data_IF_538508394313
#
_entry.id   IF_538508394313
#
_cell.length_a   1.000
_cell.length_b   1.000
_cell.length_c   1.000
_cell.angle_alpha   90.00
_cell.angle_beta   90.00
_cell.angle_gamma   90.00
#
_symmetry.space_group_name_H-M   'P 1'
#
loop_
_entity.id
_entity.type
_entity.pdbx_description
1 polymer ?
#
# COMPACT_ATOMS: atom_id res chain seq x y z
N UNK A 1 14.68 -7.48 16.71
CA UNK A 1 14.86 -7.05 15.60
C UNK A 1 14.23 -8.13 14.10
N UNK A 2 13.15 -8.03 13.38
CA UNK A 2 12.71 -9.32 12.53
C UNK A 2 13.51 -8.96 11.73
N UNK A 3 14.05 -10.40 10.28
CA UNK A 3 14.90 -10.36 9.91
C UNK A 3 14.81 -9.80 8.59
N UNK A 4 13.22 -9.53 8.11
CA UNK A 4 13.06 -8.78 6.98
C UNK A 4 13.54 -6.88 6.82
N UNK A 5 13.30 -6.93 8.32
CA UNK A 5 13.56 -5.00 9.01
C UNK A 5 15.22 -5.25 8.74
N UNK A 6 15.77 -5.98 8.59
CA UNK A 6 17.34 -5.80 8.67
C UNK A 6 18.07 -5.86 7.32
N UNK A 7 18.37 -4.56 6.92
CA UNK A 7 18.27 -3.94 5.84
C UNK A 7 20.12 -4.36 5.37
N UNK A 8 21.32 -4.79 6.18
CA UNK A 8 21.83 -5.51 5.85
C UNK A 8 21.74 -7.15 5.75
N UNK A 9 20.78 -7.76 5.28
CA UNK A 9 20.85 -9.15 5.01
C UNK A 9 20.17 -9.35 3.28
N UNK A 10 20.53 -10.30 2.66
CA UNK A 10 20.03 -10.20 1.68
C UNK A 10 18.80 -10.31 1.25
N UNK A 11 18.60 -8.88 0.28
CA UNK A 11 16.67 -8.91 -0.12
C UNK A 11 16.23 -10.44 -0.41
N UNK A 12 16.58 -11.53 -0.97
CA UNK A 12 16.12 -12.96 -1.34
C UNK A 12 15.55 -13.26 0.43
N UNK A 13 16.31 -13.05 1.24
CA UNK A 13 16.37 -13.31 2.60
C UNK A 13 14.95 -12.79 3.12
N UNK A 14 15.10 -11.73 2.90
CA UNK A 14 13.83 -10.23 4.02
C UNK A 14 13.00 -10.51 3.34
N UNK A 15 12.93 -11.13 1.85
CA UNK A 15 11.02 -11.22 1.28
C UNK A 15 10.78 -12.93 2.07
N UNK A 16 11.54 -14.09 2.09
CA UNK A 16 10.97 -15.09 2.51
C UNK A 16 10.73 -14.59 3.96
N UNK A 17 11.33 -14.57 4.93
CA UNK A 17 10.99 -14.23 5.92
C UNK A 17 9.71 -13.52 5.92
N UNK A 18 9.66 -12.32 5.61
CA UNK A 18 8.18 -11.48 4.86
C UNK A 18 7.46 -12.49 5.14
N UNK A 19 7.23 -13.08 3.43
CA UNK A 19 6.16 -13.64 3.03
C UNK A 19 6.15 -14.63 4.01
N UNK A 20 6.66 -15.42 5.48
CA UNK A 20 6.42 -16.43 5.60
C UNK A 20 5.55 -16.39 7.11
N UNK A 21 5.95 -14.77 7.30
CA UNK A 21 4.80 -14.25 8.35
C UNK A 21 3.17 -13.62 7.92
N UNK A 22 3.42 -13.29 6.81
CA UNK A 22 1.83 -13.05 6.02
C UNK A 22 0.72 -14.35 5.86
N UNK A 23 0.03 -13.47 6.53
CA UNK A 23 -1.48 -14.35 5.86
C UNK A 23 -1.59 -14.46 4.21
N UNK A 24 -2.75 -15.38 3.99
CA UNK A 24 -3.26 -15.10 2.77
C UNK A 24 -3.72 -13.98 2.36
N UNK A 25 -4.88 -13.46 3.53
CA UNK A 25 -5.25 -12.02 3.03
C UNK A 25 -4.07 -11.03 2.43
N UNK A 26 -2.99 -10.94 3.50
CA UNK A 26 -2.07 -9.78 3.38
C UNK A 26 -1.27 -10.23 1.80
N UNK A 27 -1.13 -11.56 1.88
CA UNK A 27 -0.16 -11.91 0.20
C UNK A 27 -1.00 -11.64 -0.95
N UNK A 28 -2.23 -11.63 -1.11
CA UNK A 28 -3.45 -11.38 -2.11
C UNK A 28 -3.54 -10.09 -2.16
N UNK A 29 -3.37 -9.27 -1.30
CA UNK A 29 -3.32 -7.37 -0.72
C UNK A 29 -1.96 -6.94 -1.54
N UNK A 30 -1.43 -7.70 -1.00
CA UNK A 30 0.07 -7.28 -2.50
C UNK A 30 0.53 -7.53 -3.38
N UNK A 31 -1.09 -7.66 -4.39
CA UNK A 31 -0.90 -7.94 -6.03
C UNK A 31 -2.09 -7.17 -5.99
N UNK A 32 -3.35 -6.55 -5.04
CA UNK A 32 -4.08 -5.49 -4.75
C UNK A 32 -3.55 -4.36 -5.60
N UNK A 33 -4.03 -3.90 -6.24
CA UNK A 33 -3.95 -2.26 -6.32
C UNK A 33 -5.27 -1.26 -6.95
N UNK A 34 -5.24 0.11 -6.48
CA UNK A 34 -6.68 0.60 -6.03
C UNK A 34 -5.92 1.84 -6.78
N UNK A 35 -6.62 2.99 -7.83
CA UNK A 35 -6.23 4.14 -7.98
C UNK A 35 -6.70 5.36 -7.00
N UNK A 36 -7.89 4.63 -6.06
CA UNK A 36 -7.64 5.32 -4.57
C UNK A 36 -8.54 6.87 -5.29
N UNK A 37 -9.67 6.72 -6.14
CA UNK A 37 -10.18 7.89 -6.72
C UNK A 37 -11.09 8.61 -5.84
N UNK A 38 -10.95 9.94 -5.47
CA UNK A 38 -11.97 10.58 -4.93
C UNK A 38 -11.66 10.61 -3.48
N UNK A 39 -10.29 10.77 -3.25
CA UNK A 39 -10.02 9.96 -1.99
C UNK A 39 -10.24 10.76 -0.42
N UNK A 40 -10.99 12.12 -0.77
CA UNK A 40 -11.02 13.01 0.06
C UNK A 40 -12.81 12.29 0.65
N UNK A 41 -14.01 11.80 -0.19
CA UNK A 41 -14.87 11.03 -0.15
C UNK A 41 -14.84 9.55 0.57
N UNK A 42 -13.70 8.73 -0.11
CA UNK A 42 -13.51 7.64 0.12
C UNK A 42 -12.33 7.11 1.42
N UNK A 43 -11.80 8.26 1.76
CA UNK A 43 -10.20 8.23 2.82
C UNK A 43 -10.60 6.82 3.89
N UNK A 44 -11.39 6.66 4.50
CA UNK A 44 -11.67 6.25 5.75
C UNK A 44 -11.86 4.79 5.36
N UNK A 45 -12.46 4.69 3.94
CA UNK A 45 -12.71 3.10 3.66
C UNK A 45 -11.21 2.84 3.01
N UNK A 46 -10.46 3.65 2.34
CA UNK A 46 -9.57 2.78 1.90
C UNK A 46 -8.05 3.00 2.61
N UNK A 47 -8.18 3.79 3.46
CA UNK A 47 -7.46 3.44 4.81
C UNK A 47 -7.79 2.13 5.78
N UNK A 48 -8.76 1.63 5.89
CA UNK A 48 -9.23 0.40 6.42
C UNK A 48 -8.91 -0.50 5.69
N UNK A 49 -8.85 -0.78 4.49
CA UNK A 49 -8.35 -1.77 3.29
C UNK A 49 -7.05 -1.99 3.62
N UNK A 50 -6.20 -0.54 3.76
CA UNK A 50 -4.54 -0.72 3.85
C UNK A 50 -4.50 -1.41 5.29
N UNK A 51 -5.13 -1.24 6.16
CA UNK A 51 -4.88 -1.47 7.72
C UNK A 51 -4.94 -2.80 7.52
N UNK A 52 -6.19 -3.21 6.59
CA UNK A 52 -6.30 -4.61 6.84
C UNK A 52 -5.28 -5.37 6.01
N UNK A 53 -5.05 -4.98 4.79
CA UNK A 53 -3.45 -5.71 4.39
C UNK A 53 -4.42 -6.22 3.04
N UNK A 54 -5.49 -5.58 2.72
CA UNK A 54 -6.04 -5.92 1.15
C UNK A 54 -5.66 -4.77 0.20
N UNK A 55 -5.39 -4.45 0.44
CA UNK A 55 -4.85 -3.17 -0.72
C UNK A 55 -3.01 -2.76 -0.66
N UNK A 56 -1.87 -3.25 -1.30
CA UNK A 56 -0.64 -3.24 -1.49
C UNK A 56 -0.07 -2.23 -2.23
N UNK A 57 -0.65 -1.16 -3.16
CA UNK A 57 -0.47 -0.50 -4.35
C UNK A 57 -1.72 0.33 -4.40
N UNK A 58 -1.17 2.01 -4.90
CA UNK A 58 -1.40 3.19 -5.37
C UNK A 58 -1.66 3.09 -6.88
N UNK A 59 -2.26 3.06 -7.69
CA UNK A 59 -1.79 3.94 -8.96
C UNK A 59 -2.35 5.45 -9.13
N UNK A 60 -1.92 6.17 -9.77
CA UNK A 60 -2.32 7.21 -10.26
C UNK A 60 -2.97 7.67 -12.13
N UNK A 61 -3.97 6.90 -12.34
CA UNK A 61 -4.45 6.23 -13.40
C UNK A 61 -6.21 6.91 -13.21
N UNK A 62 -6.38 8.29 -13.35
CA UNK A 62 -7.85 8.83 -13.44
C UNK A 62 -8.61 8.60 -14.55
N UNK A 63 -8.70 8.03 -15.76
CA UNK A 63 -9.07 7.59 -16.70
C UNK A 63 -8.03 6.64 -18.24
N UNK A 64 -8.98 5.96 -18.22
CA UNK A 64 -8.26 5.14 -19.34
C UNK A 64 -7.57 6.17 -20.63
N UNK A 65 -8.06 7.58 -20.67
CA UNK A 65 -7.63 8.27 -21.78
C UNK A 65 -6.27 9.11 -21.18
N UNK A 66 -5.22 9.20 -22.08
CA UNK A 66 -4.15 9.83 -21.27
C UNK A 66 -4.44 11.19 -22.04
N UNK A 67 -4.41 12.38 -20.88
CA UNK A 67 -4.23 13.75 -20.99
C UNK A 67 -5.59 14.48 -21.22
N UNK A 68 -7.20 13.89 -21.37
CA UNK A 68 -8.11 14.73 -21.30
C UNK A 68 -8.94 15.31 -20.23
N UNK A 69 -8.72 14.14 -19.06
CA UNK A 69 -9.63 14.66 -17.78
C UNK A 69 -8.47 15.51 -16.87
N UNK A 70 -8.73 16.44 -16.06
CA UNK A 70 -8.13 16.74 -14.78
C UNK A 70 -8.09 15.82 -13.86
N UNK A 71 -7.38 14.99 -14.39
CA UNK A 71 -6.50 13.83 -13.45
C UNK A 71 -6.53 14.29 -11.72
N UNK A 72 -7.17 13.84 -11.04
CA UNK A 72 -6.87 14.06 -9.57
C UNK A 72 -5.18 14.47 -9.24
N UNK A 73 -5.05 15.69 -8.69
CA UNK A 73 -3.61 15.83 -8.68
C UNK A 73 -3.06 14.93 -7.45
N UNK A 74 -2.18 14.75 -8.07
CA UNK A 74 -1.01 13.98 -6.81
C UNK A 74 -1.09 14.91 -5.68
N UNK A 75 -1.48 14.73 -4.52
CA UNK A 75 -1.48 15.34 -3.13
C UNK A 75 0.18 14.89 -2.12
N UNK A 76 0.98 15.29 -1.88
CA UNK A 76 1.43 14.79 -0.97
C UNK A 76 1.29 14.14 0.49
N UNK A 77 -0.03 15.26 1.05
CA UNK A 77 -0.51 15.11 2.32
C UNK A 77 -1.16 13.15 2.49
N UNK A 78 -1.97 13.21 0.80
CA UNK A 78 -2.46 11.85 0.49
C UNK A 78 -1.53 10.89 0.37
N UNK A 79 -0.44 10.77 0.02
CA UNK A 79 0.04 9.68 0.01
C UNK A 79 0.92 9.53 1.29
N UNK A 80 1.51 10.44 2.24
CA UNK A 80 1.94 10.42 3.11
C UNK A 80 0.80 9.74 4.25
N UNK A 81 -0.24 9.49 3.88
CA UNK A 81 -1.75 9.54 4.93
C UNK A 81 -1.39 7.70 4.60
N UNK A 82 -1.51 7.76 3.08
CA UNK A 82 -1.69 6.09 3.42
C UNK A 82 -0.40 5.43 3.61
N UNK A 83 0.56 6.04 3.13
CA UNK A 83 1.99 4.97 3.81
C UNK A 83 1.97 5.15 5.25
N UNK A 84 1.59 5.89 5.87
CA UNK A 84 1.77 6.36 7.14
C UNK A 84 1.17 5.08 7.77
N UNK A 85 -0.17 4.48 7.29
CA UNK A 85 -1.22 3.25 7.85
C UNK A 85 -0.51 2.15 7.47
N UNK A 86 -0.38 2.65 5.94
CA UNK A 86 0.37 0.82 5.89
C UNK A 86 1.78 0.43 6.60
N UNK A 87 2.63 1.71 7.20
CA UNK A 87 3.88 1.30 7.85
C UNK A 87 3.66 0.94 9.39
N UNK A 88 2.51 1.92 10.09
CA UNK A 88 2.09 2.09 11.09
C UNK A 88 1.37 0.93 11.84
N UNK A 89 0.06 0.56 11.14
CA UNK A 89 -1.04 0.49 11.72
C UNK A 89 -1.41 -1.20 10.98
N UNK A 90 -0.73 -1.76 10.24
CA UNK A 90 -0.37 -2.58 9.62
C UNK A 90 -0.05 -3.85 10.73
N UNK A 91 -0.20 -4.90 10.68
CA UNK A 91 0.22 -6.00 11.72
C UNK A 91 2.04 -6.12 11.38
N UNK A 92 2.33 -6.12 9.98
CA UNK A 92 3.83 -6.17 9.80
C UNK A 92 4.58 -5.04 9.56
N UNK A 93 4.13 -4.52 8.81
CA UNK A 93 4.34 -2.73 8.66
C UNK A 93 5.25 -2.95 7.04
N UNK A 94 4.65 -2.64 6.54
CA UNK A 94 5.40 -2.84 4.72
C UNK A 94 6.65 -1.62 4.83
N UNK A 95 7.93 -2.00 4.95
CA UNK A 95 9.08 -0.99 4.91
C UNK A 95 10.20 -1.89 4.18
#
# INVERSE_FOLDING_TARGET
MMPYHNATLPIAERVADLLSRMTVTEKVGQLCQSPMLEYAKHRDDYLSQVREGRLGSRILADTAWAGNAPGESVDPEQINDIQRVAVEETRLGSR
#
